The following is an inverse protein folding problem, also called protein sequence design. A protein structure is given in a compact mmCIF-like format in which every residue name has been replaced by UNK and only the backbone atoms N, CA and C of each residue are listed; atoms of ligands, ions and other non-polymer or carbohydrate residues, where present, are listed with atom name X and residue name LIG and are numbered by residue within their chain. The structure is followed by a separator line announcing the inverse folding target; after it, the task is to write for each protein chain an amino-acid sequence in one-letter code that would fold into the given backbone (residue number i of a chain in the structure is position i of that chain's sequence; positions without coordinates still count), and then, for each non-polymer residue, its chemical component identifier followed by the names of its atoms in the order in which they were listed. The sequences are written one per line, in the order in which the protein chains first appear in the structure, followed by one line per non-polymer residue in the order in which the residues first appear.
data_IF_037696113125
#
_entry.id   IF_037696113125
#
_cell.length_a   1.000
_cell.length_b   1.000
_cell.length_c   1.000
_cell.angle_alpha   90.00
_cell.angle_beta   90.00
_cell.angle_gamma   90.00
#
_symmetry.space_group_name_H-M   'P 1'
#
loop_
_entity.id
_entity.type
_entity.pdbx_description
1 polymer ?
#
# COMPACT_ATOMS: atom_id res chain seq x y z
N UNK A 1 -17.14 -16.78 21.42
CA UNK A 1 -17.48 -15.82 20.53
C UNK A 1 -16.31 -15.95 19.08
N UNK A 2 -16.92 -16.80 17.98
CA UNK A 2 -16.26 -16.89 16.85
C UNK A 2 -16.48 -15.95 16.36
N UNK A 3 -15.38 -15.13 16.04
CA UNK A 3 -15.05 -13.73 14.85
C UNK A 3 -14.84 -14.40 13.60
N UNK A 4 -15.67 -14.60 12.73
CA UNK A 4 -15.81 -14.69 11.07
C UNK A 4 -14.81 -14.37 10.24
N UNK A 5 -14.05 -15.62 10.09
CA UNK A 5 -12.60 -15.01 8.83
C UNK A 5 -13.16 -14.85 7.95
N UNK A 6 -13.65 -13.77 7.32
CA UNK A 6 -14.07 -14.07 5.71
C UNK A 6 -12.95 -14.34 5.08
N UNK A 7 -12.69 -16.20 4.87
CA UNK A 7 -12.16 -16.41 3.71
C UNK A 7 -11.85 -15.29 2.63
N UNK A 8 -10.94 -14.60 1.96
CA UNK A 8 -10.92 -14.27 0.59
C UNK A 8 -10.59 -15.28 -0.46
N UNK A 9 -11.62 -15.84 -0.91
CA UNK A 9 -11.90 -17.20 -2.08
C UNK A 9 -11.94 -16.29 -3.15
N UNK A 10 -10.60 -15.93 -3.56
CA UNK A 10 -10.80 -15.22 -4.77
C UNK A 10 -9.60 -16.28 -5.40
N UNK A 11 -9.84 -16.83 -6.53
CA UNK A 11 -9.15 -17.99 -7.85
C UNK A 11 -7.62 -16.76 -7.99
N UNK A 12 -6.22 -17.69 -7.96
CA UNK A 12 -5.01 -17.29 -7.73
C UNK A 12 -4.50 -16.36 -9.27
N UNK A 13 -5.64 -16.64 -9.91
CA UNK A 13 -5.39 -15.50 -11.29
C UNK A 13 -6.08 -14.25 -11.56
N UNK A 14 -6.95 -13.67 -10.08
CA UNK A 14 -7.27 -12.43 -10.06
C UNK A 14 -6.93 -11.44 -8.88
N UNK A 15 -5.76 -11.54 -8.27
CA UNK A 15 -5.48 -10.66 -7.58
C UNK A 15 -4.84 -9.32 -8.13
N UNK A 16 -5.78 -8.38 -8.33
CA UNK A 16 -5.79 -7.08 -8.55
C UNK A 16 -4.88 -6.69 -7.57
N UNK A 17 -3.61 -6.28 -7.98
CA UNK A 17 -2.30 -6.26 -7.46
C UNK A 17 -2.55 -4.38 -6.96
N UNK A 18 -3.44 -3.77 -7.37
CA UNK A 18 -3.76 -2.22 -7.39
C UNK A 18 -4.86 -2.28 -6.37
N UNK A 19 -5.97 -3.29 -5.52
CA UNK A 19 -6.97 -3.54 -4.99
C UNK A 19 -6.05 -3.67 -3.36
N UNK A 20 -5.65 -4.55 -3.92
CA UNK A 20 -4.54 -5.25 -2.51
C UNK A 20 -3.64 -3.80 -2.22
N UNK A 21 -2.87 -3.41 -2.67
CA UNK A 21 -2.18 -1.88 -2.47
C UNK A 21 -2.84 -1.16 -1.65
N UNK A 22 -3.99 -0.72 -2.11
CA UNK A 22 -5.36 0.02 -1.87
C UNK A 22 -5.40 -0.13 -0.52
N UNK A 23 -6.07 -1.43 -0.34
CA UNK A 23 -6.44 -1.94 1.09
C UNK A 23 -5.00 -1.75 2.21
N UNK A 24 -4.04 -2.55 1.79
CA UNK A 24 -2.86 -2.63 2.68
C UNK A 24 -2.77 -0.79 3.18
N UNK A 25 -2.68 -0.01 1.99
CA UNK A 25 -2.00 1.46 2.35
C UNK A 25 -3.17 2.32 3.26
N UNK A 26 -4.51 2.13 3.04
CA UNK A 26 -5.62 2.39 3.89
C UNK A 26 -5.36 1.82 5.50
N UNK A 27 -5.04 0.72 5.93
CA UNK A 27 -4.49 -0.12 6.98
C UNK A 27 -3.55 0.80 7.72
N UNK A 28 -2.99 1.18 6.68
CA UNK A 28 -1.09 1.72 7.72
C UNK A 28 -1.52 2.99 8.18
N UNK A 29 -1.01 3.32 9.45
CA UNK A 29 -1.51 4.28 10.86
C UNK A 29 -0.55 5.88 10.27
N UNK A 30 0.24 5.18 9.63
CA UNK A 30 0.78 6.70 8.89
C UNK A 30 -0.03 7.19 7.43
N UNK A 31 -0.79 6.59 7.06
CA UNK A 31 -1.27 7.34 6.02
C UNK A 31 -2.57 8.19 6.84
N UNK A 32 -3.23 6.98 7.99
CA UNK A 32 -4.63 7.74 8.56
C UNK A 32 -4.11 9.07 9.16
N UNK A 33 -2.70 8.83 9.87
CA UNK A 33 -2.20 10.31 10.36
C UNK A 33 -2.16 11.24 9.95
N UNK A 34 -1.19 11.40 8.38
CA UNK A 34 -0.32 11.96 7.59
C UNK A 34 -1.71 12.67 6.48
N UNK A 35 -2.64 11.99 5.98
CA UNK A 35 -3.55 12.19 5.16
C UNK A 35 -4.68 12.68 5.57
N UNK A 36 -5.00 12.29 6.42
CA UNK A 36 -6.49 12.43 7.50
C UNK A 36 -7.15 11.67 7.70
N UNK A 37 -7.13 9.95 7.05
CA UNK A 37 -8.10 9.01 6.92
C UNK A 37 -7.61 7.64 5.59
N UNK A 38 -8.22 7.10 5.94
CA UNK A 38 -8.12 5.32 4.27
C UNK A 38 -9.04 5.91 3.27
N UNK A 39 -9.78 7.08 3.21
CA UNK A 39 -10.38 7.46 2.08
C UNK A 39 -9.78 8.68 1.03
N UNK A 40 -8.09 9.03 1.83
CA UNK A 40 -7.70 9.48 0.94
C UNK A 40 -6.65 8.75 -0.15
N UNK A 41 -6.90 7.71 -0.27
CA UNK A 41 -5.97 5.84 -0.80
C UNK A 41 -7.03 6.01 -2.25
N UNK A 42 -7.03 5.83 -3.36
CA UNK A 42 -7.81 4.79 -3.93
C UNK A 42 -6.71 5.64 -5.81
N UNK A 43 -7.80 4.66 -7.05
CA UNK A 43 -7.03 4.76 -8.07
C UNK A 43 -7.25 5.74 -9.11
N UNK A 44 -7.69 6.49 -8.47
CA UNK A 44 -8.18 7.72 -8.90
C UNK A 44 -7.76 9.02 -7.88
N UNK A 45 -7.30 10.46 -9.20
CA UNK A 45 -7.86 11.49 -8.45
C UNK A 45 -8.60 12.09 -7.88
N UNK A 46 -8.84 12.24 -6.47
CA UNK A 46 -10.42 12.80 -6.12
C UNK A 46 -9.73 13.66 -4.92
N UNK A 47 -10.98 14.28 -4.50
CA UNK A 47 -11.16 15.15 -3.36
C UNK A 47 -11.35 14.48 -2.59
N UNK A 48 -10.81 14.84 -1.24
CA UNK A 48 -10.61 15.40 -0.54
C UNK A 48 -8.72 15.22 -0.45
N UNK A 49 -7.67 16.61 -0.47
CA UNK A 49 -6.34 16.64 -0.79
C UNK A 49 -5.56 16.28 0.89
N UNK A 50 -4.54 16.17 0.51
CA UNK A 50 -3.79 15.29 0.10
C UNK A 50 -4.17 13.62 -0.46
N UNK A 51 -4.04 13.34 -1.78
CA UNK A 51 -4.57 12.18 -1.81
C UNK A 51 -3.68 11.33 -2.53
N UNK A 52 -3.73 9.79 -2.05
CA UNK A 52 -2.91 8.92 -2.50
C UNK A 52 -3.76 8.18 -3.45
N UNK A 53 -2.77 8.18 -4.56
CA UNK A 53 -2.99 7.72 -6.22
C UNK A 53 -2.51 6.28 -6.44
N UNK A 54 -3.18 5.25 -6.50
CA UNK A 54 -1.88 4.01 -6.74
C UNK A 54 -2.81 3.50 -8.27
N UNK A 55 -1.84 3.20 -8.86
CA UNK A 55 -2.14 2.25 -10.50
C UNK A 55 -1.49 1.59 -10.88
N UNK A 56 -1.85 0.57 -11.85
CA UNK A 56 -0.68 -0.65 -12.44
C UNK A 56 -0.14 -0.02 -13.47
N UNK A 57 1.40 0.06 -13.32
CA UNK A 57 1.74 0.34 -14.79
C UNK A 57 1.84 -1.00 -15.66
N UNK A 58 1.64 -0.10 -17.47
CA UNK A 58 1.75 -1.35 -18.61
C UNK A 58 3.12 -1.87 -18.17
N UNK A 59 3.50 -2.85 -18.22
CA UNK A 59 4.78 -2.82 -18.19
C UNK A 59 5.47 -4.25 -17.14
N UNK A 60 4.54 -5.29 -16.75
CA UNK A 60 4.81 -6.37 -15.91
C UNK A 60 5.55 -7.22 -16.64
N UNK A 61 7.12 -7.85 -16.28
CA UNK A 61 7.32 -8.50 -16.50
C UNK A 61 7.10 -10.10 -16.59
N UNK A 62 6.09 -10.33 -17.54
CA UNK A 62 5.69 -11.85 -17.58
C UNK A 62 6.70 -13.03 -17.55
N UNK A 63 7.85 -13.00 -17.19
CA UNK A 63 8.82 -13.42 -17.44
C UNK A 63 8.71 -14.94 -17.93
N UNK A 64 9.43 -15.24 -19.03
CA UNK A 64 8.96 -16.54 -19.77
C UNK A 64 8.70 -18.02 -18.73
N UNK A 65 7.07 -18.28 -18.86
CA UNK A 65 6.78 -19.10 -18.42
C UNK A 65 7.06 -20.05 -17.05
N UNK A 66 6.47 -19.77 -15.77
CA UNK A 66 6.49 -20.83 -15.12
C UNK A 66 6.99 -20.49 -13.80
N UNK A 67 8.01 -19.89 -13.27
CA UNK A 67 8.62 -19.35 -12.58
C UNK A 67 8.51 -18.50 -11.44
N UNK A 68 7.82 -17.17 -12.45
CA UNK A 68 8.17 -16.09 -11.89
C UNK A 68 6.93 -14.93 -12.51
N UNK A 69 6.35 -13.77 -11.84
CA UNK A 69 5.51 -13.10 -11.84
C UNK A 69 5.69 -12.06 -11.25
N UNK A 70 6.22 -10.62 -12.15
CA UNK A 70 6.37 -9.38 -11.32
C UNK A 70 5.73 -8.32 -11.80
N UNK A 71 4.56 -8.06 -11.00
CA UNK A 71 4.01 -6.88 -10.70
C UNK A 71 4.21 -5.33 -10.74
N UNK A 72 4.30 -4.54 -11.86
CA UNK A 72 4.87 -2.59 -11.02
C UNK A 72 3.76 -2.29 -10.88
N UNK A 73 3.65 -0.99 -10.19
CA UNK A 73 2.47 -0.60 -9.28
C UNK A 73 2.94 1.05 -9.23
N UNK A 74 2.49 2.09 -9.62
CA UNK A 74 2.80 3.07 -9.63
C UNK A 74 2.30 3.99 -8.58
N UNK A 75 3.02 4.71 -7.52
CA UNK A 75 2.11 5.58 -6.42
C UNK A 75 2.14 6.88 -6.29
N UNK A 76 1.26 7.65 -6.49
CA UNK A 76 1.71 8.84 -6.77
C UNK A 76 0.75 9.49 -5.75
N UNK A 77 1.24 11.07 -4.93
CA UNK A 77 0.67 11.99 -4.35
C UNK A 77 0.71 12.96 -4.53
N UNK A 78 -0.90 13.31 -4.87
CA UNK A 78 -1.51 14.53 -4.97
C UNK A 78 -2.04 15.52 -4.02
N UNK A 79 -1.62 16.96 -4.84
CA UNK A 79 -2.24 17.98 -3.98
C UNK A 79 -3.38 19.16 -4.50
N UNK A 80 -3.29 19.81 -3.92
CA UNK A 80 -4.75 20.42 -4.80
C UNK A 80 -3.68 21.40 -5.38
N UNK A 81 -4.29 22.26 -6.75
CA UNK A 81 -3.54 22.67 -7.57
C UNK A 81 -3.30 24.17 -6.73
N UNK A 82 -4.33 24.47 -5.76
CA UNK A 82 -4.72 25.84 -5.23
C UNK A 82 -3.33 26.60 -4.36
N UNK A 83 -2.51 25.82 -4.18
CA UNK A 83 -1.33 26.27 -3.55
C UNK A 83 -1.10 26.22 -2.30
N UNK A 84 -2.19 25.81 -1.39
CA UNK A 84 -2.04 25.70 -0.29
C UNK A 84 -0.57 24.77 0.41
N UNK A 85 -0.43 25.12 1.90
CA UNK A 85 1.04 24.45 2.11
C UNK A 85 0.53 23.63 2.51
N UNK A 86 0.99 22.04 2.10
CA UNK A 86 1.17 21.06 2.70
C UNK A 86 2.42 20.45 3.03
N UNK A 87 2.70 19.56 3.73
CA UNK A 87 4.03 18.53 3.73
C UNK A 87 4.78 18.10 2.81
N UNK A 88 6.45 18.38 2.65
CA UNK A 88 6.84 17.95 0.88
C UNK A 88 6.24 16.82 0.51
N UNK A 89 6.04 16.89 -0.56
CA UNK A 89 4.59 16.03 -1.19
C UNK A 89 5.90 14.41 -1.29
N UNK A 90 7.20 14.67 -1.67
CA UNK A 90 8.01 13.74 -1.45
C UNK A 90 8.20 13.17 -0.26
N UNK A 91 7.67 13.74 1.00
CA UNK A 91 8.12 12.54 2.18
C UNK A 91 6.65 12.13 2.48
N UNK A 92 5.95 12.79 2.42
CA UNK A 92 4.39 12.08 2.23
C UNK A 92 4.40 10.75 1.13
N UNK A 93 4.92 10.89 0.15
CA UNK A 93 4.94 9.52 -0.78
C UNK A 93 6.34 8.49 -0.34
N UNK A 94 6.98 8.76 0.40
CA UNK A 94 8.47 8.36 1.20
C UNK A 94 7.84 7.32 2.52
N UNK A 95 7.54 8.43 3.13
CA UNK A 95 6.18 7.75 4.40
C UNK A 95 5.28 6.67 3.99
N UNK A 96 4.48 6.77 3.28
CA UNK A 96 3.34 5.56 2.66
C UNK A 96 4.38 4.59 2.09
N UNK A 97 5.41 4.74 1.32
CA UNK A 97 6.59 3.43 0.15
C UNK A 97 7.17 2.86 1.91
N UNK A 98 7.84 3.46 2.93
CA UNK A 98 7.97 2.89 3.86
C UNK A 98 7.36 1.88 4.83
N UNK A 99 5.60 2.03 5.04
CA UNK A 99 4.35 1.65 5.67
C UNK A 99 4.51 0.01 4.65
N UNK A 100 4.52 0.02 3.31
CA UNK A 100 4.12 -0.83 2.77
C UNK A 100 5.10 -2.06 3.08
N UNK A 101 6.53 -1.40 3.58
CA UNK A 101 7.45 -2.75 3.96
C UNK A 101 7.49 -3.24 4.80
N UNK A 102 6.33 -2.54 5.88
CA UNK A 102 6.46 -3.68 6.76
C UNK A 102 5.38 -4.68 7.27
N UNK A 103 4.85 -4.59 5.81
CA UNK A 103 3.72 -5.63 5.91
C UNK A 103 4.23 -6.96 5.58
N UNK A 104 4.25 -7.76 6.89
CA UNK A 104 5.08 -8.72 6.54
C UNK A 104 2.98 -9.70 5.91
N UNK A 105 3.15 -10.43 5.14
CA UNK A 105 2.08 -11.17 4.72
C UNK A 105 1.51 -12.16 6.00
N UNK A 106 0.05 -12.21 6.19
CA UNK A 106 0.10 -13.12 7.51
C UNK A 106 0.31 -14.72 6.58
N UNK A 107 0.84 -15.83 7.41
CA UNK A 107 0.85 -15.97 8.71
C UNK A 107 2.23 -15.97 9.04
N UNK A 108 2.96 -14.97 8.86
CA UNK A 108 4.60 -15.23 9.65
C UNK A 108 4.37 -14.89 11.46
N UNK A 109 3.19 -15.81 12.03
CA UNK A 109 3.34 -16.40 13.55
C UNK A 109 4.11 -16.75 13.58
N UNK A 110 5.34 -16.00 14.56
CA UNK A 110 6.05 -16.87 15.67
C UNK A 110 7.48 -16.34 15.71
N UNK A 111 8.13 -16.08 14.77
CA UNK A 111 9.44 -15.10 14.98
C UNK A 111 10.23 -14.19 14.30
N UNK A 112 9.88 -13.14 14.70
CA UNK A 112 10.91 -11.77 14.95
C UNK A 112 10.88 -11.65 15.89
N UNK A 113 12.07 -12.58 16.25
CA UNK A 113 13.21 -12.65 17.00
C UNK A 113 13.26 -11.38 17.59
N UNK A 114 13.14 -10.58 18.46
CA UNK A 114 14.20 -9.80 19.19
C UNK A 114 15.59 -9.76 18.91
N UNK A 115 15.98 -8.88 17.89
CA UNK A 115 17.66 -8.86 17.83
C UNK A 115 18.04 -7.72 18.81
N UNK A 116 18.45 -8.02 20.31
CA UNK A 116 18.99 -6.71 21.22
C UNK A 116 20.60 -7.16 20.71
N UNK A 117 21.15 -6.06 20.42
CA UNK A 117 22.44 -5.64 20.25
C UNK A 117 22.99 -5.40 21.89
N UNK A 118 24.18 -6.36 22.37
CA UNK A 118 24.58 -5.64 22.93
C UNK A 118 25.90 -5.07 23.24
N UNK A 119 26.02 -3.98 23.33
CA UNK A 119 26.99 -2.54 23.14
C UNK A 119 28.23 -2.55 22.69
#
# INVERSE_FOLDING_TARGET
MVGAREAVTGTSAEIDGVALAIEVLKAAPVITEKFGGPDRVSGLNEPPFPHLRVIALPGGDDGRLLWTVRKELQVEVWAHPDGRSWPPLHRLLYDAAGSSRRSCPPPCSTRCSTASWTT
#
